data_IF_320697285976
#
_entry.id   IF_320697285976
#
_cell.length_a   1.000
_cell.length_b   1.000
_cell.length_c   1.000
_cell.angle_alpha   90.00
_cell.angle_beta   90.00
_cell.angle_gamma   90.00
#
_symmetry.space_group_name_H-M   'P 1'
#
loop_
_entity.id
_entity.type
_entity.pdbx_description
1 polymer ?
#
# COMPACT_ATOMS: atom_id res chain seq x y z
N UNK A 1 -47.46 60.78 42.71
CA UNK A 1 -46.54 60.62 43.27
C UNK A 1 -45.79 59.37 43.16
N UNK A 2 -44.84 58.82 42.02
CA UNK A 2 -43.64 58.99 42.04
C UNK A 2 -42.90 58.28 43.16
N UNK A 3 -42.34 57.01 42.68
CA UNK A 3 -41.25 56.72 42.01
C UNK A 3 -40.88 54.94 41.65
N UNK A 4 -40.50 54.43 40.61
CA UNK A 4 -39.14 54.24 39.91
C UNK A 4 -38.38 53.28 40.57
N UNK A 5 -38.30 51.82 39.85
CA UNK A 5 -37.74 50.70 39.54
C UNK A 5 -35.67 51.19 39.47
N UNK A 6 -35.26 50.34 40.04
CA UNK A 6 -34.76 49.28 39.07
C UNK A 6 -33.62 48.45 39.93
N UNK A 7 -33.82 46.87 39.01
CA UNK A 7 -32.96 45.78 38.62
C UNK A 7 -31.18 45.92 38.49
N UNK A 8 -30.63 45.13 39.67
CA UNK A 8 -29.19 45.07 39.94
C UNK A 8 -28.66 44.23 38.52
N UNK A 9 -28.16 44.25 38.56
CA UNK A 9 -27.02 44.05 36.91
C UNK A 9 -26.56 42.94 37.71
N UNK A 10 -25.86 42.12 36.82
CA UNK A 10 -24.98 40.99 36.76
C UNK A 10 -23.53 41.58 37.18
N UNK A 11 -22.74 40.45 38.23
CA UNK A 11 -21.55 40.74 39.09
C UNK A 11 -20.82 40.18 37.59
N UNK A 12 -19.72 41.11 37.24
CA UNK A 12 -18.34 40.49 36.00
C UNK A 12 -16.58 39.91 36.91
N UNK A 13 -17.13 39.21 37.03
CA UNK A 13 -15.36 38.77 37.99
C UNK A 13 -14.89 38.12 36.73
N UNK A 14 -13.73 39.18 36.51
CA UNK A 14 -12.26 39.75 36.10
C UNK A 14 -11.46 38.64 36.95
N UNK A 15 -11.33 37.26 36.42
CA UNK A 15 -10.36 36.81 36.81
C UNK A 15 -8.68 36.65 35.78
N UNK A 16 -7.67 37.04 36.30
CA UNK A 16 -6.75 37.84 36.19
C UNK A 16 -5.91 36.26 35.79
N UNK A 17 -5.40 36.09 34.56
CA UNK A 17 -4.38 35.20 34.40
C UNK A 17 -3.21 34.85 35.32
N UNK A 18 -3.48 34.23 35.97
CA UNK A 18 -1.46 33.05 36.23
C UNK A 18 -0.90 31.89 35.14
N UNK A 19 -0.73 32.98 34.04
CA UNK A 19 -0.35 31.77 33.18
C UNK A 19 1.28 31.61 33.50
N UNK A 20 1.25 30.40 34.54
CA UNK A 20 2.57 29.56 34.86
C UNK A 20 2.66 28.06 33.80
N UNK A 21 2.83 28.80 32.81
CA UNK A 21 3.49 28.00 31.72
C UNK A 21 4.87 27.22 32.38
N UNK A 22 4.39 26.10 33.19
CA UNK A 22 5.10 25.01 33.18
C UNK A 22 5.41 24.44 31.07
N UNK A 23 6.94 24.78 30.80
CA UNK A 23 7.29 24.48 29.82
C UNK A 23 7.39 22.49 30.05
N UNK A 24 6.30 22.17 29.49
CA UNK A 24 6.76 21.02 29.38
C UNK A 24 7.38 20.86 28.01
N UNK A 25 9.35 20.10 28.13
CA UNK A 25 9.61 20.13 26.66
C UNK A 25 9.69 19.76 25.45
N UNK A 26 9.47 20.80 25.06
CA UNK A 26 8.98 20.47 23.45
C UNK A 26 9.50 19.65 23.21
N UNK A 27 8.71 18.48 23.01
CA UNK A 27 9.36 17.50 21.97
C UNK A 27 9.18 17.40 20.70
N UNK A 28 10.54 17.95 20.23
CA UNK A 28 11.21 18.32 19.22
C UNK A 28 10.20 16.61 18.09
N UNK A 29 9.20 17.19 17.43
CA UNK A 29 8.60 15.66 16.35
C UNK A 29 9.91 15.13 15.60
N UNK A 30 10.88 14.31 16.28
CA UNK A 30 12.14 14.21 15.36
C UNK A 30 11.25 13.75 13.66
N UNK A 31 12.28 13.93 13.35
CA UNK A 31 11.93 13.55 11.28
C UNK A 31 11.49 12.28 11.50
N UNK A 32 10.24 10.98 11.01
CA UNK A 32 9.47 10.23 10.96
C UNK A 32 10.98 9.68 11.05
N UNK A 33 11.43 8.63 11.70
CA UNK A 33 12.16 7.47 11.42
C UNK A 33 11.41 6.95 10.59
N UNK A 34 11.94 6.95 9.35
CA UNK A 34 10.88 6.08 8.12
C UNK A 34 11.88 4.85 8.90
N UNK A 35 11.04 3.70 9.45
CA UNK A 35 11.44 2.45 9.42
C UNK A 35 11.80 2.14 8.00
N UNK A 36 12.98 1.28 7.90
CA UNK A 36 13.44 1.12 6.58
C UNK A 36 12.62 -0.59 6.43
N UNK A 37 11.76 -0.75 5.96
CA UNK A 37 11.54 -1.99 5.72
C UNK A 37 12.85 -2.99 5.74
N UNK A 38 12.92 -3.91 6.67
CA UNK A 38 13.93 -4.90 6.49
C UNK A 38 13.40 -6.10 5.18
N UNK A 39 14.35 -6.91 4.55
CA UNK A 39 13.87 -7.89 4.11
C UNK A 39 12.85 -8.52 3.94
N UNK A 40 13.43 -8.87 5.57
CA UNK A 40 12.17 -10.13 6.36
C UNK A 40 10.64 -9.56 6.15
N UNK A 41 10.94 -7.99 7.04
CA UNK A 41 8.97 -7.13 7.13
C UNK A 41 8.78 -7.31 5.33
N UNK A 42 9.37 -6.89 4.52
CA UNK A 42 8.86 -6.93 2.88
C UNK A 42 8.47 -8.76 2.40
N UNK A 43 9.45 -9.52 2.86
CA UNK A 43 8.81 -11.05 2.54
C UNK A 43 7.49 -11.45 3.68
N UNK A 44 7.42 -10.98 4.31
CA UNK A 44 6.04 -10.94 5.48
C UNK A 44 5.04 -10.49 5.15
N UNK A 45 5.37 -9.32 4.44
CA UNK A 45 4.32 -8.50 3.60
C UNK A 45 3.52 -9.42 2.43
N UNK A 46 4.44 -9.61 1.72
CA UNK A 46 4.08 -9.91 0.26
C UNK A 46 3.34 -11.80 0.70
N UNK A 47 3.91 -12.34 1.86
CA UNK A 47 3.39 -13.83 2.07
C UNK A 47 2.04 -13.71 2.42
N UNK A 48 1.42 -12.60 3.41
CA UNK A 48 0.46 -12.37 4.12
C UNK A 48 -0.76 -11.77 3.35
N UNK A 49 -0.49 -11.18 1.68
CA UNK A 49 -0.64 -10.48 0.79
C UNK A 49 -1.05 -11.86 -0.20
N UNK A 50 -0.44 -12.56 -0.42
CA UNK A 50 -0.64 -13.83 -1.01
C UNK A 50 -1.37 -14.58 -0.36
N UNK A 51 -1.30 -14.80 0.97
CA UNK A 51 -2.81 -15.60 1.57
C UNK A 51 -3.76 -15.01 1.49
N UNK A 52 -3.75 -13.48 2.01
CA UNK A 52 -5.38 -13.03 1.32
C UNK A 52 -5.69 -13.11 0.01
N UNK A 53 -5.00 -13.43 -1.05
CA UNK A 53 -5.84 -13.38 -2.33
C UNK A 53 -5.84 -14.20 -2.87
N UNK A 54 -6.12 -15.53 -2.49
CA UNK A 54 -5.87 -16.68 -2.80
C UNK A 54 -4.63 -17.14 -3.55
N UNK A 55 -3.68 -16.85 -3.00
CA UNK A 55 -2.32 -17.12 -3.78
C UNK A 55 -1.95 -16.49 -5.18
N UNK A 56 -2.84 -15.51 -5.57
CA UNK A 56 -2.62 -15.34 -6.79
C UNK A 56 -1.98 -13.82 -7.06
N UNK A 57 -0.52 -14.52 -7.46
CA UNK A 57 0.73 -13.60 -7.64
C UNK A 57 0.32 -12.48 -8.70
N UNK A 58 -0.45 -12.07 -9.14
CA UNK A 58 -1.08 -11.42 -10.45
C UNK A 58 -1.31 -10.23 -9.56
N UNK A 59 -3.03 -10.85 -8.66
CA UNK A 59 -3.60 -9.54 -7.84
C UNK A 59 -2.52 -9.10 -6.49
N UNK A 60 -1.60 -9.63 -6.32
CA UNK A 60 -0.74 -8.96 -4.83
C UNK A 60 0.19 -8.26 -6.35
N UNK A 61 1.00 -8.60 -7.01
CA UNK A 61 1.82 -7.36 -7.74
C UNK A 61 1.11 -6.14 -8.04
N UNK A 62 -0.05 -6.45 -8.31
CA UNK A 62 -1.03 -5.26 -8.82
C UNK A 62 -1.07 -4.27 -7.65
N UNK A 63 -1.31 -4.77 -6.65
CA UNK A 63 -1.34 -3.75 -5.02
C UNK A 63 -0.25 -3.52 -4.97
N UNK A 64 1.27 -4.22 -5.15
CA UNK A 64 2.93 -3.69 -4.44
C UNK A 64 2.95 -2.67 -5.65
N UNK A 65 2.87 -3.02 -6.89
CA UNK A 65 3.68 -1.93 -7.73
C UNK A 65 2.16 -1.58 -9.20
N UNK A 66 1.25 -0.84 -8.36
CA UNK A 66 -0.06 -0.23 -9.64
C UNK A 66 0.51 0.31 -10.50
N UNK A 67 1.90 1.12 -11.00
CA UNK A 67 2.38 1.74 -11.60
C UNK A 67 2.38 0.85 -13.19
N UNK A 68 3.54 -0.78 -12.56
CA UNK A 68 3.89 -1.10 -13.60
C UNK A 68 2.79 -2.45 -14.25
N UNK A 69 1.49 -2.26 -13.07
CA UNK A 69 0.98 -3.46 -13.26
C UNK A 69 -0.06 -3.60 -14.79
N UNK A 70 0.25 -2.68 -15.27
CA UNK A 70 -0.02 -2.89 -17.11
C UNK A 70 0.41 -3.79 -17.99
N UNK A 71 1.69 -3.90 -17.09
CA UNK A 71 2.37 -5.14 -17.90
C UNK A 71 2.31 -6.49 -18.07
N UNK A 72 1.39 -6.51 -16.62
CA UNK A 72 0.91 -8.06 -16.35
C UNK A 72 0.04 -8.51 -17.59
N UNK A 73 -0.90 -7.27 -18.51
CA UNK A 73 -1.65 -8.25 -19.35
C UNK A 73 -0.56 -8.35 -20.67
N UNK A 74 0.70 -7.90 -20.82
CA UNK A 74 1.26 -8.19 -22.11
C UNK A 74 1.30 -9.46 -22.60
N UNK A 75 0.87 -9.33 -24.18
CA UNK A 75 0.80 -10.99 -24.93
C UNK A 75 2.19 -11.34 -24.78
N UNK A 76 2.23 -12.83 -24.06
CA UNK A 76 3.64 -13.75 -24.20
C UNK A 76 2.94 -15.06 -24.97
N UNK A 77 4.09 -15.75 -25.55
CA UNK A 77 4.20 -16.69 -26.17
C UNK A 77 4.56 -17.73 -25.31
N UNK A 78 4.00 -18.70 -24.61
CA UNK A 78 4.79 -19.84 -23.98
C UNK A 78 4.58 -21.13 -24.11
N UNK A 79 5.79 -21.68 -24.31
CA UNK A 79 5.79 -23.09 -24.45
C UNK A 79 6.01 -24.16 -22.85
N UNK A 80 4.72 -24.46 -22.26
CA UNK A 80 4.70 -24.79 -20.50
C UNK A 80 5.92 -25.91 -21.27
N UNK A 81 6.81 -26.81 -20.78
CA UNK A 81 7.25 -28.20 -21.28
C UNK A 81 6.19 -29.46 -21.44
N UNK A 82 6.60 -30.29 -22.68
CA UNK A 82 5.30 -30.84 -22.78
C UNK A 82 4.19 -30.47 -23.51
N UNK A 83 3.88 -29.50 -23.85
CA UNK A 83 2.74 -28.73 -24.42
C UNK A 83 3.29 -28.14 -25.56
N UNK A 84 2.30 -27.52 -26.46
CA UNK A 84 2.33 -26.78 -27.71
C UNK A 84 2.51 -25.38 -26.95
N UNK A 85 2.87 -24.56 -27.55
CA UNK A 85 3.07 -22.92 -27.62
C UNK A 85 2.26 -22.40 -27.52
N UNK A 86 1.50 -21.18 -26.48
CA UNK A 86 -0.09 -20.74 -26.47
C UNK A 86 0.18 -19.66 -26.11
N UNK A 87 -0.54 -18.90 -26.97
CA UNK A 87 -0.55 -17.44 -26.08
C UNK A 87 -1.03 -17.06 -24.87
N UNK A 88 -0.48 -16.45 -24.01
CA UNK A 88 -1.22 -16.20 -22.59
C UNK A 88 -0.53 -14.99 -21.99
N UNK A 89 -0.38 -14.13 -21.19
CA UNK A 89 -0.31 -12.91 -20.66
C UNK A 89 0.86 -13.13 -19.66
N UNK A 90 2.19 -11.94 -20.10
CA UNK A 90 3.09 -11.61 -18.48
C UNK A 90 2.36 -12.21 -17.40
N UNK A 91 1.13 -11.93 -16.65
CA UNK A 91 0.29 -12.79 -15.21
C UNK A 91 0.47 -13.86 -15.52
N UNK A 92 0.25 -14.77 -16.60
CA UNK A 92 0.26 -16.45 -16.78
C UNK A 92 1.51 -16.80 -16.07
N UNK A 93 2.79 -15.71 -16.91
CA UNK A 93 3.89 -16.60 -16.92
C UNK A 93 4.29 -16.54 -15.10
N UNK A 94 3.81 -15.59 -14.25
CA UNK A 94 4.03 -15.22 -13.10
C UNK A 94 3.20 -16.42 -12.05
N UNK A 95 2.26 -16.90 -12.73
CA UNK A 95 1.62 -18.05 -12.33
C UNK A 95 2.20 -19.57 -12.44
N UNK A 96 2.81 -19.56 -13.58
CA UNK A 96 3.34 -20.58 -14.20
C UNK A 96 4.25 -21.04 -13.32
N UNK A 97 5.14 -19.84 -12.84
CA UNK A 97 6.22 -19.96 -12.41
C UNK A 97 5.99 -20.36 -10.53
N UNK A 98 5.00 -19.73 -10.16
CA UNK A 98 4.23 -20.19 -8.65
C UNK A 98 3.95 -21.67 -9.05
N UNK A 99 3.08 -22.26 -9.74
CA UNK A 99 3.18 -23.79 -9.80
C UNK A 99 4.29 -24.33 -10.08
N UNK A 100 5.96 -23.98 -10.07
CA UNK A 100 6.88 -24.60 -10.70
C UNK A 100 7.46 -25.31 -11.34
N UNK A 101 5.95 -24.76 -12.66
CA UNK A 101 6.24 -25.47 -14.40
C UNK A 101 7.17 -24.45 -14.49
N UNK A 102 8.16 -25.83 -15.44
CA UNK A 102 9.12 -24.84 -16.57
C UNK A 102 8.71 -24.66 -17.88
N UNK A 103 9.07 -23.32 -18.38
CA UNK A 103 8.36 -22.73 -19.71
C UNK A 103 9.22 -22.28 -20.63
N UNK A 104 9.35 -21.98 -22.08
CA UNK A 104 10.24 -21.00 -22.20
C UNK A 104 9.68 -20.19 -22.81
N UNK A 105 10.03 -19.02 -23.20
CA UNK A 105 9.00 -17.69 -23.58
C UNK A 105 9.87 -17.15 -24.56
N UNK A 106 8.89 -17.77 -26.10
CA UNK A 106 9.08 -18.02 -27.31
C UNK A 106 8.64 -16.23 -28.12
N UNK A 107 8.17 -15.21 -27.51
CA UNK A 107 7.09 -13.94 -27.71
C UNK A 107 8.01 -12.96 -28.59
N UNK A 108 10.02 -13.34 -28.56
CA UNK A 108 10.74 -12.49 -29.38
C UNK A 108 11.17 -13.55 -30.71
N UNK A 109 10.96 -14.74 -30.46
CA UNK A 109 11.72 -15.66 -31.47
C UNK A 109 10.69 -17.05 -31.56
N UNK A 110 9.44 -16.23 -32.30
CA UNK A 110 8.29 -17.09 -32.56
C UNK A 110 8.96 -17.67 -34.17
N UNK A 111 10.13 -17.72 -34.74
CA UNK A 111 10.14 -18.72 -35.66
C UNK A 111 11.45 -20.04 -35.29
N UNK A 112 11.53 -20.00 -33.48
CA UNK A 112 11.97 -21.33 -33.07
C UNK A 112 10.71 -22.07 -33.04
N UNK A 113 9.32 -21.62 -33.21
CA UNK A 113 8.31 -22.44 -32.76
C UNK A 113 8.03 -23.22 -34.36
N UNK A 114 8.51 -22.59 -35.43
CA UNK A 114 8.09 -23.35 -36.75
C UNK A 114 7.72 -24.95 -37.13
#
# INVERSE_FOLDING_TARGET
MKTFTPLYALLSLLSVSAAAILELPQEVLGRPKIEVLTDRDRDAIIEQLLTTYDDDPVHVMRILDPDNASELDSPRLLQVFGAEAVWMTEGDKLRLRQQGLGFIDLTDHQDLHA
#
